data_IF_913841156710
#
_entry.id   IF_913841156710
#
_cell.length_a   1.000
_cell.length_b   1.000
_cell.length_c   1.000
_cell.angle_alpha   90.00
_cell.angle_beta   90.00
_cell.angle_gamma   90.00
#
_symmetry.space_group_name_H-M   'P 1'
#
loop_
_entity.id
_entity.type
_entity.pdbx_description
1 polymer ?
2 non-polymer ?
3 non-polymer ?
4 water ?
#
# COMPACT_ATOMS: atom_id res chain seq x y z
N UNK A 20 15.05 -2.06 -3.78
CA UNK A 20 13.85 -1.16 -3.67
C UNK A 20 14.17 0.02 -2.74
N UNK A 21 14.59 1.14 -3.32
CA UNK A 21 15.08 2.35 -2.59
C UNK A 21 14.49 3.64 -3.17
N UNK A 22 14.22 3.69 -4.48
CA UNK A 22 13.72 4.91 -5.20
C UNK A 22 12.23 4.72 -5.54
N UNK A 23 11.46 5.80 -5.47
CA UNK A 23 10.02 5.85 -5.85
C UNK A 23 9.91 6.61 -7.17
N UNK A 24 9.32 5.97 -8.17
CA UNK A 24 9.02 6.57 -9.49
C UNK A 24 7.50 6.68 -9.65
N UNK A 25 7.04 7.56 -10.53
CA UNK A 25 5.63 7.62 -10.97
C UNK A 25 5.30 6.28 -11.66
N UNK A 26 4.25 5.62 -11.18
CA UNK A 26 3.76 4.30 -11.67
C UNK A 26 3.39 4.38 -13.16
N UNK A 27 2.93 5.55 -13.63
CA UNK A 27 2.40 5.70 -15.02
C UNK A 27 3.54 5.90 -16.02
N UNK A 28 4.59 6.67 -15.70
CA UNK A 28 5.59 7.12 -16.70
C UNK A 28 7.05 6.86 -16.26
N UNK A 29 7.30 6.62 -14.96
CA UNK A 29 8.66 6.30 -14.47
C UNK A 29 9.48 7.51 -14.06
N UNK A 30 8.89 8.71 -14.04
CA UNK A 30 9.53 9.93 -13.49
C UNK A 30 10.03 9.66 -12.05
N UNK A 31 11.26 10.07 -11.76
CA UNK A 31 11.87 10.01 -10.40
C UNK A 31 11.10 10.97 -9.48
N UNK A 32 10.60 10.49 -8.33
CA UNK A 32 9.74 11.31 -7.42
C UNK A 32 10.42 11.45 -6.05
N UNK A 33 10.80 10.34 -5.40
CA UNK A 33 11.30 10.38 -4.01
C UNK A 33 12.14 9.13 -3.69
N UNK A 34 12.57 9.02 -2.43
CA UNK A 34 13.45 7.94 -1.91
C UNK A 34 12.89 7.44 -0.59
N UNK A 35 13.03 6.14 -0.31
CA UNK A 35 12.67 5.52 0.99
C UNK A 35 13.39 6.27 2.12
N UNK A 36 14.64 6.69 1.89
CA UNK A 36 15.46 7.46 2.85
C UNK A 36 14.74 8.74 3.28
N UNK A 37 13.84 9.28 2.44
CA UNK A 37 13.16 10.58 2.66
C UNK A 37 11.77 10.40 3.31
N UNK A 38 11.38 9.18 3.69
CA UNK A 38 10.11 8.95 4.43
C UNK A 38 10.15 9.75 5.74
N UNK A 39 9.01 10.33 6.12
CA UNK A 39 8.85 11.23 7.30
C UNK A 39 7.74 10.68 8.20
N UNK A 40 8.05 10.20 9.43
CA UNK A 40 7.00 9.74 10.35
C UNK A 40 6.25 10.90 11.03
N UNK A 41 5.27 11.49 10.32
CA UNK A 41 4.35 12.53 10.83
C UNK A 41 3.38 11.89 11.84
N UNK A 42 3.38 12.38 13.08
CA UNK A 42 2.55 11.84 14.18
C UNK A 42 2.91 10.40 14.54
N UNK A 43 4.16 10.00 14.27
CA UNK A 43 4.71 8.67 14.64
C UNK A 43 4.67 7.65 13.51
N UNK A 44 4.01 7.96 12.38
CA UNK A 44 3.84 7.02 11.25
C UNK A 44 4.05 7.77 9.92
N UNK A 45 4.75 7.16 8.96
CA UNK A 45 4.90 7.70 7.59
C UNK A 45 3.62 7.44 6.79
N UNK A 46 2.86 6.40 7.14
CA UNK A 46 1.59 6.02 6.46
C UNK A 46 0.39 6.59 7.21
N UNK A 47 -0.47 7.32 6.50
CA UNK A 47 -1.77 7.86 6.98
C UNK A 47 -2.87 7.47 5.98
N UNK A 48 -3.86 6.70 6.44
CA UNK A 48 -5.05 6.34 5.62
C UNK A 48 -6.13 7.40 5.87
N UNK A 49 -6.50 8.12 4.82
CA UNK A 49 -7.36 9.34 4.88
C UNK A 49 -8.48 9.22 3.85
N UNK A 50 -9.58 9.96 4.05
CA UNK A 50 -10.69 10.12 3.07
C UNK A 50 -10.88 11.61 2.77
N UNK A 51 -11.14 11.93 1.50
CA UNK A 51 -11.44 13.32 1.04
C UNK A 51 -12.96 13.53 1.10
N UNK A 52 -13.46 14.77 0.89
CA UNK A 52 -14.89 15.04 0.97
C UNK A 52 -15.72 14.30 -0.10
N UNK A 53 -15.10 13.82 -1.17
CA UNK A 53 -15.74 13.01 -2.24
C UNK A 53 -15.78 11.53 -1.84
N UNK A 54 -15.29 11.19 -0.64
CA UNK A 54 -15.35 9.84 -0.06
C UNK A 54 -14.28 8.91 -0.60
N UNK A 55 -13.31 9.43 -1.35
CA UNK A 55 -12.15 8.66 -1.85
C UNK A 55 -11.19 8.39 -0.69
N UNK A 56 -10.78 7.14 -0.53
CA UNK A 56 -9.74 6.70 0.44
C UNK A 56 -8.37 6.76 -0.26
N UNK A 57 -7.38 7.35 0.43
CA UNK A 57 -5.97 7.36 0.00
C UNK A 57 -5.13 6.79 1.13
N UNK A 58 -4.21 5.89 0.78
CA UNK A 58 -3.05 5.50 1.60
C UNK A 58 -1.93 6.50 1.27
N UNK A 59 -1.70 7.46 2.18
CA UNK A 59 -0.75 8.59 1.96
C UNK A 59 0.54 8.24 2.71
N UNK A 60 1.67 8.30 1.99
CA UNK A 60 3.03 8.18 2.57
C UNK A 60 3.63 9.58 2.63
N UNK A 61 4.11 9.98 3.80
CA UNK A 61 4.71 11.32 4.06
C UNK A 61 6.21 11.27 3.75
N UNK A 62 6.68 12.19 2.92
CA UNK A 62 8.10 12.37 2.54
C UNK A 62 8.52 13.80 2.91
N UNK A 63 9.73 13.93 3.46
CA UNK A 63 10.36 15.25 3.76
C UNK A 63 10.60 15.99 2.45
N UNK A 64 11.01 15.27 1.41
CA UNK A 64 11.47 15.82 0.11
C UNK A 64 10.87 14.99 -1.03
N UNK A 65 10.63 15.62 -2.17
CA UNK A 65 10.27 14.98 -3.45
C UNK A 65 10.78 15.84 -4.60
N UNK A 66 10.84 15.26 -5.81
CA UNK A 66 11.26 15.95 -7.05
C UNK A 66 10.36 15.47 -8.20
N UNK A 67 10.46 16.08 -9.38
CA UNK A 67 9.78 15.66 -10.62
C UNK A 67 8.28 15.90 -10.57
N UNK A 68 7.79 16.66 -9.58
CA UNK A 68 6.35 16.99 -9.42
C UNK A 68 6.10 18.36 -10.05
N UNK A 69 4.83 18.69 -10.25
CA UNK A 69 4.36 20.05 -10.59
C UNK A 69 3.24 20.41 -9.60
N UNK A 70 3.45 21.43 -8.77
CA UNK A 70 2.47 21.88 -7.74
C UNK A 70 1.51 22.87 -8.41
N UNK A 71 0.20 22.59 -8.33
CA UNK A 71 -0.88 23.32 -9.07
C UNK A 71 -1.69 24.16 -8.07
N UNK A 72 -1.97 25.41 -8.44
CA UNK A 72 -2.81 26.33 -7.66
C UNK A 72 -2.05 26.96 -6.50
N UNK A 73 -2.76 27.71 -5.66
CA UNK A 73 -2.24 28.33 -4.43
C UNK A 73 -2.62 27.46 -3.24
N UNK A 74 -1.87 27.50 -2.12
CA UNK A 74 -2.17 26.64 -0.97
C UNK A 74 -3.56 26.91 -0.38
N UNK A 75 -4.19 25.85 0.14
CA UNK A 75 -5.52 25.89 0.81
C UNK A 75 -5.48 25.10 2.12
N UNK A 76 -6.12 25.61 3.17
CA UNK A 76 -6.24 24.96 4.49
C UNK A 76 -7.48 24.07 4.59
N UNK A 77 -8.45 24.24 3.69
CA UNK A 77 -9.77 23.53 3.70
C UNK A 77 -9.55 22.00 3.63
N UNK A 78 -10.07 21.27 4.61
CA UNK A 78 -10.12 19.79 4.66
C UNK A 78 -8.73 19.17 4.89
N UNK A 79 -7.72 19.96 5.27
CA UNK A 79 -6.33 19.45 5.47
C UNK A 79 -6.34 18.30 6.48
N UNK A 80 -5.73 17.17 6.11
CA UNK A 80 -5.58 15.98 6.98
C UNK A 80 -4.52 16.22 8.07
N UNK A 81 -3.69 17.25 7.89
CA UNK A 81 -2.56 17.57 8.80
C UNK A 81 -2.76 18.98 9.36
N UNK A 82 -3.06 19.06 10.65
CA UNK A 82 -3.44 20.31 11.36
C UNK A 82 -2.30 21.32 11.22
N UNK A 83 -2.64 22.56 10.87
CA UNK A 83 -1.68 23.68 10.74
C UNK A 83 -1.01 23.72 9.39
N UNK A 84 -1.31 22.79 8.49
CA UNK A 84 -0.72 22.73 7.13
C UNK A 84 -1.76 23.08 6.07
N UNK A 85 -1.34 23.89 5.09
CA UNK A 85 -2.09 24.20 3.85
C UNK A 85 -1.54 23.30 2.74
N UNK A 86 -2.38 22.90 1.78
CA UNK A 86 -1.98 21.90 0.74
C UNK A 86 -2.09 22.50 -0.66
N UNK A 87 -1.22 22.02 -1.53
CA UNK A 87 -1.27 22.25 -3.00
C UNK A 87 -1.24 20.87 -3.67
N UNK A 88 -2.04 20.69 -4.72
CA UNK A 88 -2.10 19.43 -5.50
C UNK A 88 -0.73 19.23 -6.15
N UNK A 89 -0.18 18.02 -6.02
CA UNK A 89 1.11 17.61 -6.62
C UNK A 89 0.81 16.63 -7.76
N UNK A 90 1.06 17.07 -9.00
CA UNK A 90 1.01 16.21 -10.21
C UNK A 90 2.42 15.72 -10.52
N UNK A 91 2.50 14.58 -11.20
CA UNK A 91 3.74 14.15 -11.91
C UNK A 91 4.05 15.24 -12.93
N UNK A 92 5.26 15.81 -12.87
CA UNK A 92 5.72 16.88 -13.79
C UNK A 92 5.83 16.38 -15.21
N UNK A 93 5.96 15.07 -15.41
CA UNK A 93 6.12 14.44 -16.75
C UNK A 93 4.73 14.15 -17.36
N UNK A 94 3.88 13.35 -16.70
CA UNK A 94 2.64 12.77 -17.30
C UNK A 94 1.36 13.44 -16.76
N UNK A 95 1.44 14.20 -15.67
CA UNK A 95 0.29 14.94 -15.11
C UNK A 95 -0.58 14.10 -14.18
N UNK A 96 -0.21 12.84 -13.93
CA UNK A 96 -0.89 11.93 -12.96
C UNK A 96 -0.90 12.59 -11.57
N UNK A 97 -2.04 12.56 -10.88
CA UNK A 97 -2.16 13.10 -9.50
C UNK A 97 -1.45 12.17 -8.53
N UNK A 98 -0.32 12.59 -7.97
CA UNK A 98 0.55 11.75 -7.10
C UNK A 98 0.32 12.07 -5.62
N UNK A 99 -0.25 13.24 -5.31
CA UNK A 99 -0.61 13.62 -3.93
C UNK A 99 -0.66 15.11 -3.72
N UNK A 100 -0.05 15.59 -2.63
CA UNK A 100 -0.14 16.99 -2.18
C UNK A 100 1.20 17.43 -1.55
N UNK A 101 1.55 18.70 -1.75
CA UNK A 101 2.61 19.39 -0.97
C UNK A 101 1.92 20.13 0.19
N UNK A 102 2.48 20.03 1.39
CA UNK A 102 1.96 20.69 2.62
C UNK A 102 2.96 21.77 3.03
N UNK A 103 2.46 22.94 3.44
CA UNK A 103 3.28 24.09 3.89
C UNK A 103 2.53 24.90 4.95
N UNK A 104 3.19 25.91 5.51
CA UNK A 104 2.59 26.88 6.46
C UNK A 104 2.54 26.35 7.88
N UNK A 105 3.13 25.18 8.14
CA UNK A 105 3.11 24.50 9.45
C UNK A 105 4.42 24.69 10.19
N UNK A 106 4.68 23.84 11.20
CA UNK A 106 5.88 23.89 12.06
C UNK A 106 6.43 22.48 12.29
N UNK A 107 7.75 22.31 12.18
CA UNK A 107 8.49 21.09 12.58
C UNK A 107 7.86 19.86 11.92
N UNK A 108 7.95 19.70 10.58
CA UNK A 108 8.59 20.66 9.69
C UNK A 108 7.60 21.68 9.11
N UNK A 109 8.11 22.74 8.49
CA UNK A 109 7.30 23.79 7.82
C UNK A 109 6.57 23.19 6.62
N UNK A 110 7.23 22.31 5.86
CA UNK A 110 6.72 21.71 4.60
C UNK A 110 7.03 20.21 4.55
N UNK A 111 6.22 19.45 3.82
CA UNK A 111 6.44 18.01 3.49
C UNK A 111 5.49 17.62 2.35
N UNK A 112 5.64 16.40 1.84
CA UNK A 112 4.80 15.83 0.76
C UNK A 112 3.99 14.66 1.32
N UNK A 113 2.69 14.62 1.02
CA UNK A 113 1.83 13.45 1.18
C UNK A 113 1.54 12.82 -0.16
N UNK A 114 2.17 11.68 -0.47
CA UNK A 114 2.06 11.03 -1.80
C UNK A 114 1.22 9.75 -1.67
N UNK A 115 0.41 9.47 -2.68
CA UNK A 115 -0.49 8.28 -2.71
C UNK A 115 0.36 7.06 -3.09
N UNK A 116 0.53 6.14 -2.13
CA UNK A 116 1.49 5.00 -2.23
C UNK A 116 1.24 4.20 -3.51
N UNK A 117 -0.03 3.95 -3.87
CA UNK A 117 -0.40 3.03 -4.99
C UNK A 117 -0.20 3.74 -6.34
N UNK A 118 0.17 5.02 -6.37
CA UNK A 118 0.45 5.75 -7.62
C UNK A 118 1.97 5.86 -7.83
N UNK A 119 2.77 5.24 -6.95
CA UNK A 119 4.25 5.20 -7.04
C UNK A 119 4.69 3.74 -7.28
N UNK A 120 5.84 3.56 -7.93
CA UNK A 120 6.53 2.25 -8.09
C UNK A 120 7.88 2.32 -7.39
N UNK A 121 8.16 1.37 -6.51
CA UNK A 121 9.42 1.30 -5.72
C UNK A 121 10.41 0.37 -6.44
N UNK A 122 11.67 0.80 -6.58
CA UNK A 122 12.69 -0.02 -7.26
C UNK A 122 14.12 0.41 -6.94
N UNK A 123 15.12 -0.26 -7.53
CA UNK A 123 16.53 -0.01 -7.23
C UNK A 123 16.99 1.37 -7.73
N UNK A 124 18.03 1.91 -7.08
CA UNK A 124 18.69 3.20 -7.41
C UNK A 124 19.24 3.15 -8.84
N UNK B 20 -13.43 -18.15 1.73
CA UNK B 20 -12.19 -18.72 1.13
C UNK B 20 -12.22 -18.56 -0.40
N UNK B 21 -11.54 -17.53 -0.92
CA UNK B 21 -11.27 -17.36 -2.37
C UNK B 21 -9.87 -17.89 -2.71
N UNK B 22 -9.75 -18.44 -3.91
CA UNK B 22 -8.46 -18.94 -4.49
C UNK B 22 -8.05 -18.03 -5.65
N UNK B 23 -6.74 -17.95 -5.86
CA UNK B 23 -6.09 -17.32 -7.02
C UNK B 23 -5.60 -18.44 -7.95
N UNK B 24 -6.04 -18.39 -9.21
CA UNK B 24 -5.68 -19.37 -10.26
C UNK B 24 -4.81 -18.65 -11.29
N UNK B 25 -4.00 -19.41 -12.03
CA UNK B 25 -3.26 -18.92 -13.21
C UNK B 25 -4.29 -18.43 -14.24
N UNK B 26 -4.18 -17.18 -14.69
CA UNK B 26 -5.12 -16.54 -15.64
C UNK B 26 -5.09 -17.27 -16.98
N UNK B 27 -3.96 -17.89 -17.34
CA UNK B 27 -3.77 -18.54 -18.67
C UNK B 27 -4.38 -19.94 -18.70
N UNK B 28 -4.23 -20.76 -17.64
CA UNK B 28 -4.62 -22.21 -17.69
C UNK B 28 -5.59 -22.61 -16.57
N UNK B 29 -5.73 -21.83 -15.50
CA UNK B 29 -6.72 -22.05 -14.43
C UNK B 29 -6.20 -22.93 -13.30
N UNK B 30 -4.90 -23.27 -13.30
CA UNK B 30 -4.30 -24.02 -12.19
C UNK B 30 -4.44 -23.21 -10.89
N UNK B 31 -4.82 -23.86 -9.78
CA UNK B 31 -4.81 -23.27 -8.42
C UNK B 31 -3.37 -22.93 -8.04
N UNK B 32 -3.13 -21.68 -7.62
CA UNK B 32 -1.78 -21.15 -7.27
C UNK B 32 -1.72 -20.79 -5.78
N UNK B 33 -2.68 -20.00 -5.28
CA UNK B 33 -2.66 -19.50 -3.88
C UNK B 33 -4.08 -19.23 -3.37
N UNK B 34 -4.18 -18.74 -2.15
CA UNK B 34 -5.45 -18.51 -1.42
C UNK B 34 -5.42 -17.10 -0.82
N UNK B 35 -6.58 -16.44 -0.78
CA UNK B 35 -6.72 -15.11 -0.11
C UNK B 35 -6.28 -15.23 1.34
N UNK B 36 -6.55 -16.36 2.00
CA UNK B 36 -6.12 -16.66 3.39
C UNK B 36 -4.61 -16.50 3.56
N UNK B 37 -3.84 -16.70 2.47
CA UNK B 37 -2.35 -16.68 2.50
C UNK B 37 -1.77 -15.31 2.14
N UNK B 38 -2.59 -14.28 1.95
CA UNK B 38 -2.09 -12.90 1.71
C UNK B 38 -1.21 -12.48 2.90
N UNK B 39 -0.08 -11.84 2.61
CA UNK B 39 1.00 -11.54 3.58
C UNK B 39 1.34 -10.05 3.51
N UNK B 40 1.04 -9.25 4.56
CA UNK B 40 1.36 -7.82 4.54
C UNK B 40 2.84 -7.53 4.82
N UNK B 41 3.70 -7.70 3.81
CA UNK B 41 5.15 -7.38 3.88
C UNK B 41 5.34 -5.86 3.92
N UNK B 42 5.98 -5.35 4.96
CA UNK B 42 6.18 -3.89 5.18
C UNK B 42 4.87 -3.15 5.38
N UNK B 43 3.83 -3.85 5.86
CA UNK B 43 2.52 -3.25 6.21
C UNK B 43 1.47 -3.40 5.12
N UNK B 44 1.84 -3.85 3.92
CA UNK B 44 0.91 -3.98 2.75
C UNK B 44 1.18 -5.28 2.00
N UNK B 45 0.12 -5.97 1.57
CA UNK B 45 0.23 -7.18 0.71
C UNK B 45 0.52 -6.75 -0.74
N UNK B 46 0.11 -5.53 -1.15
CA UNK B 46 0.34 -4.98 -2.51
C UNK B 46 1.60 -4.11 -2.52
N UNK B 47 2.53 -4.40 -3.43
CA UNK B 47 3.75 -3.61 -3.72
C UNK B 47 3.79 -3.33 -5.22
N UNK B 48 3.74 -2.06 -5.62
CA UNK B 48 4.05 -1.64 -7.02
C UNK B 48 5.56 -1.39 -7.08
N UNK B 49 6.24 -2.16 -7.93
CA UNK B 49 7.73 -2.23 -8.02
C UNK B 49 8.13 -2.04 -9.48
N UNK B 50 9.37 -1.59 -9.72
CA UNK B 50 10.03 -1.56 -11.05
C UNK B 50 11.36 -2.32 -10.97
N UNK B 51 11.71 -3.04 -12.03
CA UNK B 51 12.97 -3.82 -12.13
C UNK B 51 14.02 -2.94 -12.79
N UNK B 52 15.30 -3.38 -12.89
CA UNK B 52 16.36 -2.57 -13.49
C UNK B 52 16.14 -2.24 -14.98
N UNK B 53 15.29 -3.00 -15.67
CA UNK B 53 14.91 -2.75 -17.08
C UNK B 53 13.76 -1.73 -17.16
N UNK B 54 13.29 -1.24 -16.01
CA UNK B 54 12.22 -0.21 -15.91
C UNK B 54 10.82 -0.80 -16.11
N UNK B 55 10.67 -2.12 -16.09
CA UNK B 55 9.34 -2.78 -16.16
C UNK B 55 8.63 -2.66 -14.81
N UNK B 56 7.39 -2.18 -14.80
CA UNK B 56 6.56 -1.97 -13.58
C UNK B 56 5.66 -3.19 -13.39
N UNK B 57 5.59 -3.71 -12.16
CA UNK B 57 4.74 -4.86 -11.76
C UNK B 57 3.94 -4.49 -10.51
N UNK B 58 2.66 -4.88 -10.47
CA UNK B 58 1.82 -4.84 -9.24
C UNK B 58 1.88 -6.22 -8.60
N UNK B 59 2.64 -6.34 -7.52
CA UNK B 59 2.97 -7.62 -6.84
C UNK B 59 2.07 -7.76 -5.60
N UNK B 60 1.41 -8.91 -5.45
CA UNK B 60 0.70 -9.32 -4.22
C UNK B 60 1.54 -10.38 -3.50
N UNK B 61 1.79 -10.19 -2.20
CA UNK B 61 2.63 -11.08 -1.36
C UNK B 61 1.76 -12.16 -0.74
N UNK B 62 2.18 -13.42 -0.91
CA UNK B 62 1.51 -14.61 -0.32
C UNK B 62 2.55 -15.40 0.49
N UNK B 63 2.16 -15.91 1.66
CA UNK B 63 3.00 -16.78 2.53
C UNK B 63 3.40 -18.05 1.77
N UNK B 64 2.43 -18.67 1.10
CA UNK B 64 2.59 -19.97 0.39
C UNK B 64 1.98 -19.88 -1.01
N UNK B 65 2.38 -20.81 -1.87
CA UNK B 65 1.77 -21.06 -3.20
C UNK B 65 1.93 -22.54 -3.54
N UNK B 66 1.21 -22.98 -4.57
CA UNK B 66 1.31 -24.34 -5.14
C UNK B 66 1.23 -24.23 -6.67
N UNK B 67 1.67 -25.28 -7.36
CA UNK B 67 1.54 -25.45 -8.81
C UNK B 67 2.45 -24.54 -9.60
N UNK B 68 3.44 -23.91 -8.95
CA UNK B 68 4.48 -23.09 -9.64
C UNK B 68 5.70 -23.97 -9.93
N UNK B 69 6.61 -23.47 -10.76
CA UNK B 69 7.96 -24.05 -10.99
C UNK B 69 8.97 -22.91 -10.81
N UNK B 70 9.84 -23.03 -9.82
CA UNK B 70 10.89 -22.02 -9.50
C UNK B 70 12.13 -22.33 -10.34
N UNK B 71 12.61 -21.34 -11.11
CA UNK B 71 13.68 -21.49 -12.13
C UNK B 71 14.95 -20.79 -11.63
N UNK B 72 16.11 -21.41 -11.83
CA UNK B 72 17.42 -20.83 -11.51
C UNK B 72 17.77 -20.99 -10.05
N UNK B 73 18.93 -20.47 -9.64
CA UNK B 73 19.40 -20.42 -8.24
C UNK B 73 19.03 -19.06 -7.65
N UNK B 74 18.80 -18.96 -6.32
CA UNK B 74 18.40 -17.68 -5.72
C UNK B 74 19.45 -16.59 -5.92
N UNK B 75 19.00 -15.34 -6.06
CA UNK B 75 19.85 -14.13 -6.26
C UNK B 75 19.36 -13.02 -5.32
N UNK B 76 20.30 -12.30 -4.70
CA UNK B 76 20.03 -11.14 -3.82
C UNK B 76 20.00 -9.83 -4.60
N UNK B 77 20.58 -9.81 -5.80
CA UNK B 77 20.74 -8.59 -6.63
C UNK B 77 19.35 -8.03 -6.98
N UNK B 78 19.11 -6.75 -6.65
CA UNK B 78 17.93 -5.95 -7.03
C UNK B 78 16.66 -6.41 -6.31
N UNK B 79 16.80 -7.21 -5.25
CA UNK B 79 15.64 -7.73 -4.47
C UNK B 79 14.79 -6.56 -3.99
N UNK B 80 13.47 -6.61 -4.23
CA UNK B 80 12.50 -5.60 -3.74
C UNK B 80 12.31 -5.72 -2.22
N UNK B 81 12.70 -6.85 -1.63
CA UNK B 81 12.50 -7.14 -0.19
C UNK B 81 13.86 -7.43 0.45
N UNK B 82 14.33 -6.49 1.28
CA UNK B 82 15.67 -6.50 1.92
C UNK B 82 15.83 -7.79 2.73
N UNK B 83 16.98 -8.47 2.59
CA UNK B 83 17.33 -9.69 3.33
C UNK B 83 16.78 -10.94 2.67
N UNK B 84 16.10 -10.80 1.53
CA UNK B 84 15.52 -11.95 0.77
C UNK B 84 16.26 -12.09 -0.56
N UNK B 85 16.54 -13.34 -0.93
CA UNK B 85 17.01 -13.74 -2.28
C UNK B 85 15.79 -14.21 -3.08
N UNK B 86 15.78 -14.02 -4.40
CA UNK B 86 14.61 -14.33 -5.26
C UNK B 86 14.95 -15.37 -6.32
N UNK B 87 13.91 -16.15 -6.66
CA UNK B 87 13.90 -17.10 -7.81
C UNK B 87 12.65 -16.82 -8.64
N UNK B 88 12.76 -16.87 -9.97
CA UNK B 88 11.63 -16.64 -10.91
C UNK B 88 10.61 -17.77 -10.72
N UNK B 89 9.33 -17.44 -10.59
CA UNK B 89 8.21 -18.40 -10.41
C UNK B 89 7.37 -18.43 -11.69
N UNK B 90 7.40 -19.57 -12.39
CA UNK B 90 6.50 -19.86 -13.55
C UNK B 90 5.31 -20.70 -13.07
N UNK B 91 4.18 -20.60 -13.76
CA UNK B 91 3.10 -21.61 -13.66
C UNK B 91 3.70 -22.96 -14.07
N UNK B 92 3.61 -23.98 -13.20
CA UNK B 92 4.14 -25.34 -13.45
C UNK B 92 3.43 -26.01 -14.61
N UNK B 93 2.19 -25.59 -14.89
CA UNK B 93 1.32 -26.19 -15.93
C UNK B 93 1.58 -25.56 -17.29
N UNK B 94 1.46 -24.23 -17.42
CA UNK B 94 1.46 -23.52 -18.74
C UNK B 94 2.75 -22.70 -18.97
N UNK B 95 3.58 -22.48 -17.94
CA UNK B 95 4.88 -21.80 -18.08
C UNK B 95 4.80 -20.28 -18.00
N UNK B 96 3.59 -19.72 -17.83
CA UNK B 96 3.35 -18.26 -17.67
C UNK B 96 4.16 -17.73 -16.48
N UNK B 97 4.85 -16.60 -16.63
CA UNK B 97 5.61 -15.93 -15.53
C UNK B 97 4.61 -15.31 -14.54
N UNK B 98 4.49 -15.89 -13.35
CA UNK B 98 3.47 -15.48 -12.35
C UNK B 98 4.11 -14.62 -11.26
N UNK B 99 5.43 -14.64 -11.10
CA UNK B 99 6.15 -13.76 -10.16
C UNK B 99 7.48 -14.34 -9.69
N UNK B 100 7.73 -14.29 -8.37
CA UNK B 100 9.03 -14.66 -7.75
C UNK B 100 8.79 -15.31 -6.38
N UNK B 101 9.64 -16.28 -6.03
CA UNK B 101 9.75 -16.83 -4.66
C UNK B 101 10.91 -16.14 -3.95
N UNK B 102 10.70 -15.76 -2.69
CA UNK B 102 11.70 -15.09 -1.82
C UNK B 102 12.10 -16.04 -0.70
N UNK B 103 13.40 -16.10 -0.38
CA UNK B 103 13.95 -16.99 0.68
C UNK B 103 15.18 -16.35 1.33
N UNK B 104 15.68 -16.98 2.40
CA UNK B 104 16.92 -16.61 3.09
C UNK B 104 16.73 -15.46 4.06
N UNK B 105 15.48 -15.09 4.35
CA UNK B 105 15.14 -14.01 5.29
C UNK B 105 14.68 -14.57 6.64
N UNK B 106 14.00 -13.75 7.45
CA UNK B 106 13.43 -14.11 8.77
C UNK B 106 12.03 -13.48 8.92
N UNK B 107 11.08 -14.25 9.46
CA UNK B 107 9.73 -13.79 9.86
C UNK B 107 9.06 -13.05 8.70
N UNK B 108 8.69 -13.73 7.60
CA UNK B 108 8.93 -15.16 7.41
C UNK B 108 10.25 -15.45 6.68
N UNK B 109 10.69 -16.70 6.70
CA UNK B 109 11.93 -17.15 6.00
C UNK B 109 11.72 -17.05 4.48
N UNK B 110 10.53 -17.44 4.01
CA UNK B 110 10.17 -17.53 2.58
C UNK B 110 8.75 -16.98 2.37
N UNK B 111 8.47 -16.49 1.15
CA UNK B 111 7.15 -16.02 0.69
C UNK B 111 7.21 -15.82 -0.83
N UNK B 112 6.05 -15.56 -1.43
CA UNK B 112 5.89 -15.34 -2.89
C UNK B 112 5.44 -13.89 -3.14
N UNK B 113 6.04 -13.26 -4.16
CA UNK B 113 5.51 -12.07 -4.82
C UNK B 113 4.91 -12.43 -6.17
N UNK B 114 3.59 -12.44 -6.27
CA UNK B 114 2.89 -12.85 -7.52
C UNK B 114 2.29 -11.61 -8.21
N UNK B 115 2.31 -11.59 -9.53
CA UNK B 115 1.82 -10.45 -10.36
C UNK B 115 0.28 -10.55 -10.39
N UNK B 116 -0.40 -9.61 -9.74
CA UNK B 116 -1.87 -9.65 -9.50
C UNK B 116 -2.62 -9.83 -10.83
N UNK B 117 -2.18 -9.14 -11.89
CA UNK B 117 -2.87 -9.10 -13.21
C UNK B 117 -2.73 -10.44 -13.96
N UNK B 118 -1.87 -11.34 -13.49
CA UNK B 118 -1.65 -12.66 -14.15
C UNK B 118 -2.38 -13.77 -13.37
N UNK B 119 -3.14 -13.39 -12.35
CA UNK B 119 -3.99 -14.31 -11.53
C UNK B 119 -5.45 -13.99 -11.78
N UNK B 120 -6.32 -14.99 -11.63
CA UNK B 120 -7.79 -14.84 -11.59
C UNK B 120 -8.28 -15.29 -10.21
N UNK B 121 -9.03 -14.43 -9.52
CA UNK B 121 -9.58 -14.73 -8.16
C UNK B 121 -11.00 -15.31 -8.32
N UNK B 122 -11.30 -16.40 -7.62
CA UNK B 122 -12.59 -17.09 -7.73
C UNK B 122 -12.90 -17.96 -6.51
N UNK B 123 -14.11 -18.55 -6.42
CA UNK B 123 -14.46 -19.40 -5.28
C UNK B 123 -13.66 -20.71 -5.27
N UNK B 124 -13.45 -21.27 -4.07
CA UNK B 124 -12.61 -22.45 -3.80
C UNK B 124 -13.14 -23.67 -4.57
N UNK C 20 -9.97 14.56 8.76
CA UNK C 20 -10.12 15.79 9.59
C UNK C 20 -10.95 15.49 10.85
N UNK C 21 -12.23 15.13 10.69
CA UNK C 21 -13.23 15.00 11.80
C UNK C 21 -13.76 13.57 11.91
N UNK C 22 -14.40 13.04 10.87
CA UNK C 22 -15.12 11.72 10.89
C UNK C 22 -14.10 10.57 10.82
N UNK C 23 -14.35 9.49 11.56
CA UNK C 23 -13.52 8.25 11.61
C UNK C 23 -14.28 7.10 10.93
N UNK C 24 -13.58 6.37 10.06
CA UNK C 24 -14.15 5.26 9.24
C UNK C 24 -13.21 4.05 9.24
N UNK C 25 -13.75 2.87 8.95
CA UNK C 25 -13.00 1.60 8.75
C UNK C 25 -12.08 1.74 7.54
N UNK C 26 -10.78 1.45 7.70
CA UNK C 26 -9.73 1.62 6.66
C UNK C 26 -9.99 0.66 5.49
N UNK C 27 -10.62 -0.49 5.74
CA UNK C 27 -10.75 -1.60 4.77
C UNK C 27 -11.91 -1.32 3.79
N UNK C 28 -13.08 -0.93 4.30
CA UNK C 28 -14.33 -0.77 3.51
C UNK C 28 -14.88 0.66 3.57
N UNK C 29 -14.61 1.40 4.66
CA UNK C 29 -14.97 2.82 4.79
C UNK C 29 -16.26 3.07 5.56
N UNK C 30 -16.83 2.03 6.19
CA UNK C 30 -17.98 2.11 7.11
C UNK C 30 -17.75 3.24 8.12
N UNK C 31 -18.73 4.14 8.29
CA UNK C 31 -18.74 5.20 9.34
C UNK C 31 -18.80 4.53 10.71
N UNK C 32 -17.85 4.84 11.60
CA UNK C 32 -17.78 4.30 12.99
C UNK C 32 -18.03 5.42 13.99
N UNK C 33 -17.16 6.45 13.99
CA UNK C 33 -17.23 7.62 14.89
C UNK C 33 -16.47 8.80 14.28
N UNK C 61 -10.41 7.29 22.22
CA UNK C 61 -11.62 6.93 22.99
C UNK C 61 -12.82 7.79 22.54
N UNK C 62 -13.98 7.16 22.37
CA UNK C 62 -15.27 7.80 22.00
C UNK C 62 -16.35 7.35 22.99
N UNK C 63 -17.30 8.24 23.30
CA UNK C 63 -18.46 7.97 24.19
C UNK C 63 -19.55 7.22 23.38
N UNK C 64 -19.61 7.46 22.08
CA UNK C 64 -20.59 6.83 21.14
C UNK C 64 -19.85 6.34 19.89
N UNK C 65 -20.34 5.23 19.31
CA UNK C 65 -19.88 4.65 18.02
C UNK C 65 -21.07 4.02 17.30
N UNK C 66 -20.93 3.75 16.00
CA UNK C 66 -21.93 3.05 15.16
C UNK C 66 -21.21 2.16 14.15
N UNK C 67 -21.98 1.36 13.40
CA UNK C 67 -21.51 0.51 12.29
C UNK C 67 -20.63 -0.65 12.74
N UNK C 68 -20.55 -0.92 14.05
CA UNK C 68 -19.72 -2.02 14.62
C UNK C 68 -20.62 -3.24 14.87
N UNK C 69 -19.99 -4.39 15.08
CA UNK C 69 -20.64 -5.65 15.54
C UNK C 69 -19.84 -6.21 16.71
N UNK C 70 -20.39 -6.10 17.93
CA UNK C 70 -19.73 -6.52 19.20
C UNK C 70 -19.98 -8.02 19.41
N UNK C 71 -18.91 -8.82 19.54
CA UNK C 71 -18.96 -10.29 19.72
C UNK C 71 -18.61 -10.63 21.17
N UNK C 86 -14.08 -5.23 28.53
CA UNK C 86 -13.92 -5.00 27.07
C UNK C 86 -14.61 -6.12 26.28
N UNK C 87 -15.16 -5.78 25.10
CA UNK C 87 -15.73 -6.72 24.10
C UNK C 87 -15.11 -6.40 22.73
N UNK C 88 -14.93 -7.41 21.87
CA UNK C 88 -14.31 -7.27 20.52
C UNK C 88 -15.29 -6.51 19.61
N UNK C 89 -14.83 -5.41 19.01
CA UNK C 89 -15.61 -4.52 18.12
C UNK C 89 -15.15 -4.71 16.68
N UNK C 90 -15.95 -5.40 15.86
CA UNK C 90 -15.70 -5.63 14.41
C UNK C 90 -16.47 -4.59 13.59
N UNK C 91 -15.99 -4.28 12.39
CA UNK C 91 -16.72 -3.49 11.36
C UNK C 91 -17.94 -4.29 10.91
N UNK C 92 -19.14 -3.72 11.07
CA UNK C 92 -20.41 -4.34 10.64
C UNK C 92 -20.46 -4.59 9.14
N UNK C 93 -19.64 -3.88 8.35
CA UNK C 93 -19.68 -3.93 6.86
C UNK C 93 -18.77 -5.05 6.34
N UNK C 94 -17.50 -5.10 6.76
CA UNK C 94 -16.46 -6.00 6.18
C UNK C 94 -15.89 -6.98 7.23
N UNK C 95 -16.25 -6.83 8.51
CA UNK C 95 -15.85 -7.77 9.58
C UNK C 95 -14.44 -7.55 10.11
N UNK C 96 -13.78 -6.46 9.70
CA UNK C 96 -12.41 -6.07 10.17
C UNK C 96 -12.43 -5.69 11.66
N UNK C 97 -11.42 -6.11 12.43
CA UNK C 97 -11.28 -5.88 13.88
C UNK C 97 -10.76 -4.45 14.15
N UNK C 98 -11.65 -3.54 14.56
CA UNK C 98 -11.35 -2.09 14.71
C UNK C 98 -10.96 -1.73 16.15
N UNK C 99 -11.23 -2.62 17.12
CA UNK C 99 -10.86 -2.42 18.53
C UNK C 99 -11.80 -3.13 19.47
N UNK C 100 -12.19 -2.44 20.56
CA UNK C 100 -12.98 -3.02 21.69
C UNK C 100 -13.94 -1.97 22.28
N UNK C 101 -15.01 -2.43 22.92
CA UNK C 101 -16.05 -1.59 23.59
C UNK C 101 -15.81 -1.60 25.10
N UNK C 111 -17.63 2.92 27.29
CA UNK C 111 -17.05 3.69 26.16
C UNK C 111 -16.46 2.73 25.11
N UNK C 112 -15.97 3.28 23.99
CA UNK C 112 -15.32 2.54 22.88
C UNK C 112 -13.84 2.92 22.79
N UNK C 113 -12.97 1.91 22.74
CA UNK C 113 -11.51 2.06 22.50
C UNK C 113 -11.11 1.42 21.17
N UNK C 114 -10.85 2.26 20.16
CA UNK C 114 -10.65 1.83 18.74
C UNK C 114 -9.19 2.02 18.34
N UNK C 115 -8.66 1.09 17.54
CA UNK C 115 -7.26 1.11 16.99
C UNK C 115 -7.19 2.18 15.90
N UNK C 116 -6.29 3.16 16.05
CA UNK C 116 -6.24 4.39 15.21
C UNK C 116 -5.82 4.04 13.78
N UNK C 117 -4.83 3.15 13.60
CA UNK C 117 -4.28 2.79 12.26
C UNK C 117 -5.17 1.74 11.58
N UNK C 118 -6.20 1.24 12.27
CA UNK C 118 -7.30 0.42 11.68
C UNK C 118 -8.42 1.35 11.19
N UNK C 119 -8.42 2.61 11.63
CA UNK C 119 -9.39 3.65 11.22
C UNK C 119 -8.77 4.56 10.15
N UNK C 120 -9.59 5.45 9.59
CA UNK C 120 -9.19 6.47 8.59
C UNK C 120 -10.01 7.75 8.82
N UNK C 121 -9.36 8.91 8.78
CA UNK C 121 -9.96 10.23 9.13
C UNK C 121 -10.38 10.96 7.85
N UNK C 122 -11.44 11.77 7.92
CA UNK C 122 -11.92 12.64 6.84
C UNK C 122 -12.89 13.70 7.34
N UNK C 123 -13.41 14.57 6.45
CA UNK C 123 -14.37 15.60 6.85
C UNK C 123 -15.76 15.04 7.21
N UNK C 124 -16.69 15.92 7.62
CA UNK C 124 -18.07 15.61 8.04
C UNK C 124 -19.06 16.00 6.94
#
# INVERSE_FOLDING_TARGET
>A
AMPLDAGGQNSTQMVLAPGASIFRCRQCGQTISRRDWLLPMGGDHEHVVFNPAGMIFRVWCFSLAQGLRLIGAPSGEFSWFKGYDWTIALCGQCGSHLGWHYEGGSQPQTFFGLIKDRLAEGPAD
>B
AMPLDAGGQNSTQMVLAPGASIFRCRQCGQTISRRDWLLPMGGDHEHVVFNPAGMIFRVWCFSLAQGLRLIGAPSGEFSWFKGYDWTIALCGQCGSHLGWHYEGGSQPQTFFGLIKDRLAEGPAD
>C
AMPLDAGGQNSTQMVLAPGASIFRCRQCGQTISRRDWLLPMGGDHEHVVFNPAGMIFRVWCFSLAQGLRLIGAPSGEFSWFKGYDWTIALCGQCGSHLGWHYEGGSQPQTFFGLIKDRLAEGPAD
#
